data_IF_180122086089
#
_entry.id   IF_180122086089
#
_cell.length_a   1.000
_cell.length_b   1.000
_cell.length_c   1.000
_cell.angle_alpha   90.00
_cell.angle_beta   90.00
_cell.angle_gamma   90.00
#
_symmetry.space_group_name_H-M   'P 1'
#
loop_
_entity.id
_entity.type
_entity.pdbx_description
1 polymer ?
#
# COMPACT_ATOMS: atom_id res chain seq x y z
N UNK A 1 38.59 27.17 -4.52
CA UNK A 1 37.69 26.87 -5.52
C UNK A 1 36.12 27.02 -5.17
N UNK A 2 35.35 27.74 -6.07
CA UNK A 2 33.92 28.27 -5.57
C UNK A 2 33.02 26.74 -6.11
N UNK A 3 32.04 26.60 -5.15
CA UNK A 3 31.14 25.45 -5.61
C UNK A 3 29.86 25.94 -6.80
N UNK A 4 30.20 25.56 -8.08
CA UNK A 4 29.49 25.89 -8.44
C UNK A 4 28.03 25.80 -8.10
N UNK A 5 26.86 26.68 -8.24
CA UNK A 5 26.31 26.37 -7.62
C UNK A 5 24.94 26.04 -9.44
N UNK A 6 24.86 24.45 -8.64
CA UNK A 6 24.19 23.69 -9.33
C UNK A 6 22.34 24.19 -9.76
N UNK A 7 22.95 24.78 -11.17
CA UNK A 7 21.20 25.71 -11.78
C UNK A 7 20.16 24.79 -12.11
N UNK A 8 19.07 25.17 -10.99
CA UNK A 8 17.90 24.39 -10.69
C UNK A 8 17.26 24.15 -12.29
N UNK A 9 17.39 23.48 -13.21
CA UNK A 9 17.11 23.23 -14.35
C UNK A 9 15.62 23.61 -14.58
N UNK A 10 15.22 24.56 -14.93
CA UNK A 10 13.60 24.62 -15.60
C UNK A 10 13.35 23.37 -15.64
N UNK A 11 11.78 22.94 -14.90
CA UNK A 11 11.41 21.90 -15.38
C UNK A 11 10.49 22.16 -16.05
N UNK A 12 10.76 22.09 -17.39
CA UNK A 12 9.22 21.75 -18.29
C UNK A 12 8.30 20.97 -18.45
N UNK A 13 7.19 21.30 -18.66
CA UNK A 13 6.50 20.38 -18.39
C UNK A 13 5.66 19.88 -20.08
N UNK A 14 5.28 18.16 -20.25
CA UNK A 14 5.00 17.69 -21.59
C UNK A 14 3.18 18.43 -21.82
N UNK A 15 2.97 18.72 -22.63
CA UNK A 15 1.35 18.91 -23.13
C UNK A 15 0.35 18.10 -21.98
N UNK A 16 0.50 16.63 -21.80
CA UNK A 16 -0.26 15.47 -21.17
C UNK A 16 0.19 16.38 -19.71
N UNK A 17 1.27 16.39 -19.25
CA UNK A 17 1.28 16.98 -17.85
C UNK A 17 0.61 18.29 -17.71
N UNK A 18 1.04 19.27 -18.25
CA UNK A 18 -0.06 20.94 -18.11
C UNK A 18 -1.43 20.46 -18.29
N UNK A 19 -2.08 19.37 -19.19
CA UNK A 19 -3.32 19.73 -19.50
C UNK A 19 -3.87 18.43 -18.08
N UNK A 20 -2.77 17.74 -17.35
CA UNK A 20 -3.64 17.26 -15.98
C UNK A 20 -3.45 17.69 -15.20
N UNK A 21 -2.77 19.17 -15.30
CA UNK A 21 -2.32 20.38 -13.65
C UNK A 21 -3.69 20.87 -14.24
N UNK A 22 -3.65 21.29 -15.31
CA UNK A 22 -4.55 22.86 -15.48
C UNK A 22 -6.46 21.92 -15.11
N UNK A 23 -6.42 20.63 -15.33
CA UNK A 23 -7.53 19.70 -15.32
C UNK A 23 -7.82 19.61 -13.84
N UNK A 24 -6.94 19.35 -13.32
CA UNK A 24 -7.54 19.07 -11.81
C UNK A 24 -6.97 20.58 -10.51
N UNK A 25 -6.84 21.80 -11.45
CA UNK A 25 -6.85 23.06 -10.59
C UNK A 25 -5.53 23.10 -9.94
N UNK A 26 -4.38 22.61 -9.91
CA UNK A 26 -3.07 22.27 -9.25
C UNK A 26 -2.76 23.88 -9.20
N UNK A 27 -2.33 24.37 -8.24
CA UNK A 27 -1.80 25.73 -8.21
C UNK A 27 0.01 25.52 -8.68
N UNK A 28 0.31 26.53 -8.93
CA UNK A 28 1.35 26.87 -9.49
C UNK A 28 3.02 25.81 -9.39
N UNK A 29 2.44 26.59 -7.58
CA UNK A 29 3.62 26.72 -6.86
C UNK A 29 3.44 24.93 -6.30
N UNK A 30 2.79 24.28 -6.37
CA UNK A 30 2.80 22.81 -6.38
C UNK A 30 3.23 22.30 -7.68
N UNK A 31 2.30 22.44 -8.81
CA UNK A 31 2.96 21.61 -9.98
C UNK A 31 4.35 20.95 -10.09
N UNK A 32 5.48 22.12 -10.02
CA UNK A 32 6.65 21.24 -10.01
C UNK A 32 7.10 20.28 -9.24
N UNK A 33 6.64 20.37 -8.08
CA UNK A 33 6.81 19.02 -6.94
C UNK A 33 5.96 17.92 -7.14
N UNK A 34 4.82 17.98 -7.74
CA UNK A 34 3.98 17.17 -8.37
C UNK A 34 4.37 16.53 -9.47
N UNK A 35 4.90 17.01 -10.45
CA UNK A 35 5.60 16.27 -11.95
C UNK A 35 6.66 15.99 -11.66
N UNK A 36 7.57 16.12 -10.72
CA UNK A 36 8.49 15.53 -10.26
C UNK A 36 8.76 14.38 -9.78
N UNK A 37 7.38 14.18 -8.80
CA UNK A 37 6.84 13.14 -8.20
C UNK A 37 6.19 11.82 -9.28
N UNK A 38 5.66 12.02 -10.20
CA UNK A 38 4.75 11.64 -11.10
C UNK A 38 6.13 10.88 -12.17
N UNK A 39 6.66 11.87 -12.53
CA UNK A 39 7.62 11.24 -13.67
C UNK A 39 8.84 10.33 -12.48
N UNK A 40 8.48 9.78 -11.71
CA UNK A 40 9.66 8.74 -10.81
C UNK A 40 8.89 7.42 -11.07
N UNK A 41 9.25 6.52 -10.38
CA UNK A 41 8.51 4.73 -10.58
C UNK A 41 7.57 5.27 -8.79
N UNK A 42 6.64 4.62 -8.67
CA UNK A 42 6.04 4.51 -7.72
C UNK A 42 7.08 3.18 -6.55
N UNK A 43 6.59 3.72 -5.41
CA UNK A 43 7.06 3.27 -4.26
C UNK A 43 6.24 2.87 -3.26
N UNK A 44 5.88 2.24 -2.25
CA UNK A 44 5.92 2.43 -0.57
C UNK A 44 6.45 3.41 -0.09
N UNK A 45 5.29 4.44 0.79
CA UNK A 45 5.58 5.26 1.76
C UNK A 45 5.64 5.06 3.00
N UNK A 46 4.02 3.82 3.28
CA UNK A 46 3.67 3.46 4.77
C UNK A 46 2.81 4.28 5.60
N UNK A 47 1.85 3.45 6.18
CA UNK A 47 0.85 4.35 6.92
C UNK A 47 1.03 5.76 7.44
N UNK A 48 1.72 5.94 7.87
CA UNK A 48 2.64 7.18 8.60
C UNK A 48 2.68 8.09 8.06
N UNK A 49 2.42 8.12 6.34
CA UNK A 49 2.38 9.20 5.53
C UNK A 49 1.03 9.37 5.28
N UNK A 50 0.25 8.35 5.46
CA UNK A 50 -1.47 8.69 5.32
C UNK A 50 -2.45 9.53 6.10
N UNK A 51 -1.04 9.02 7.76
CA UNK A 51 -1.85 9.62 9.26
C UNK A 51 -1.77 11.26 9.44
N UNK A 52 -2.25 11.50 9.96
CA UNK A 52 -2.11 13.37 10.78
C UNK A 52 -2.21 14.38 10.33
N UNK A 53 -2.39 14.75 8.98
CA UNK A 53 -2.68 15.33 8.37
C UNK A 53 -3.55 15.60 7.30
N UNK A 54 -4.14 14.62 7.06
CA UNK A 54 -5.27 14.35 5.95
C UNK A 54 -6.50 13.08 6.54
N UNK A 55 -5.87 11.77 7.08
CA UNK A 55 -6.52 10.59 7.19
C UNK A 55 -6.22 10.18 8.88
N UNK A 56 -6.08 10.75 9.82
CA UNK A 56 -5.74 10.69 11.25
C UNK A 56 -7.06 9.91 11.79
N UNK A 57 -8.47 9.99 11.62
CA UNK A 57 -9.25 9.13 12.18
C UNK A 57 -8.99 7.68 11.45
N UNK A 58 -9.22 7.86 10.38
CA UNK A 58 -8.85 6.05 9.72
C UNK A 58 -7.09 6.07 10.00
N UNK A 59 -6.50 6.30 10.09
CA UNK A 59 -4.73 5.97 10.26
C UNK A 59 -5.05 5.24 12.28
N UNK A 60 -5.91 5.74 12.66
CA UNK A 60 -6.42 5.33 14.39
C UNK A 60 -6.72 3.82 14.26
N UNK A 61 -8.10 4.26 13.25
CA UNK A 61 -8.77 3.25 13.38
C UNK A 61 -8.01 1.27 12.95
N UNK A 62 -7.64 1.79 11.77
CA UNK A 62 -6.37 1.24 11.26
C UNK A 62 -5.21 0.47 12.34
N UNK A 63 -4.38 1.19 13.31
CA UNK A 63 -3.79 1.11 13.80
C UNK A 63 -4.51 0.22 15.20
N UNK A 64 -5.59 0.47 15.32
CA UNK A 64 -6.54 -0.15 16.31
C UNK A 64 -6.71 -2.26 15.74
N UNK A 65 -7.26 -1.71 14.68
CA UNK A 65 -7.38 -3.04 13.68
C UNK A 65 -6.14 -4.22 13.82
N UNK A 66 -6.83 -5.41 13.76
CA UNK A 66 -5.73 -6.95 12.95
C UNK A 66 -4.85 -6.61 12.13
N UNK A 67 -5.38 -5.55 10.97
CA UNK A 67 -3.97 -5.11 10.09
C UNK A 67 -3.62 -4.43 10.54
N UNK A 68 -3.11 -3.44 11.27
CA UNK A 68 -2.50 -2.98 12.02
C UNK A 68 -1.80 -3.48 12.86
N UNK A 69 -1.58 -4.81 13.23
CA UNK A 69 -0.99 -5.95 14.55
C UNK A 69 -0.88 -6.63 13.59
N UNK A 70 -0.22 -7.16 12.55
CA UNK A 70 0.03 -8.40 12.01
C UNK A 70 1.40 -8.90 12.29
N UNK A 71 2.83 -7.70 12.46
CA UNK A 71 3.56 -8.14 12.85
C UNK A 71 4.05 -9.06 13.79
N UNK A 72 2.63 -8.67 14.87
CA UNK A 72 3.07 -9.02 16.58
C UNK A 72 2.85 -10.62 16.22
N UNK A 73 1.45 -10.76 15.11
CA UNK A 73 1.18 -12.38 14.99
C UNK A 73 2.44 -13.60 14.76
N UNK A 74 3.25 -13.01 14.04
CA UNK A 74 4.90 -13.28 13.60
C UNK A 74 5.56 -13.61 14.40
N UNK A 75 5.64 -13.36 15.79
CA UNK A 75 6.52 -13.35 16.70
C UNK A 75 6.30 -14.54 17.51
N UNK A 76 7.11 -15.13 18.12
CA UNK A 76 7.34 -16.49 19.03
C UNK A 76 6.21 -16.39 20.02
N UNK A 77 5.54 -17.42 20.14
CA UNK A 77 4.54 -17.80 21.28
C UNK A 77 3.19 -17.21 20.96
N UNK A 78 3.07 -16.36 20.23
CA UNK A 78 1.84 -15.35 19.35
C UNK A 78 0.63 -16.38 18.43
N UNK A 79 -0.29 -16.54 19.27
CA UNK A 79 -1.76 -17.18 18.48
C UNK A 79 -1.17 -19.15 18.42
N UNK A 80 -0.21 -19.61 19.13
CA UNK A 80 -0.12 -20.84 19.15
C UNK A 80 -0.95 -21.69 18.71
N UNK A 81 -1.95 -21.80 19.61
CA UNK A 81 -2.80 -22.39 18.91
C UNK A 81 -3.26 -22.56 17.47
N UNK A 82 -3.85 -21.16 16.74
CA UNK A 82 -3.81 -21.02 15.26
C UNK A 82 -2.72 -21.90 14.69
N UNK A 83 -1.49 -21.96 14.97
CA UNK A 83 -0.47 -21.90 14.32
C UNK A 83 -0.34 -23.77 14.54
N UNK A 84 -0.63 -24.38 15.68
CA UNK A 84 -0.35 -25.63 15.78
C UNK A 84 -1.54 -26.25 14.52
N UNK A 85 -2.52 -25.81 14.42
CA UNK A 85 -3.57 -25.96 13.82
C UNK A 85 -3.15 -26.02 12.07
N UNK A 86 -1.89 -25.43 11.90
CA UNK A 86 -1.66 -25.13 10.34
C UNK A 86 0.01 -25.89 10.35
N UNK A 87 0.08 -26.72 11.50
CA UNK A 87 1.51 -27.59 11.37
C UNK A 87 2.75 -26.42 11.53
N UNK A 88 2.93 -25.02 11.95
CA UNK A 88 3.45 -24.27 12.33
C UNK A 88 3.52 -23.90 13.76
N UNK A 89 5.34 -24.09 13.87
CA UNK A 89 5.98 -24.14 15.49
C UNK A 89 5.22 -22.28 16.36
N UNK A 90 5.10 -22.79 17.32
CA UNK A 90 4.62 -21.49 17.75
C UNK A 90 5.60 -20.67 18.34
N UNK A 91 6.68 -21.63 18.69
CA UNK A 91 7.99 -20.39 19.13
C UNK A 91 8.83 -20.06 18.47
N UNK A 92 8.68 -20.52 16.96
CA UNK A 92 9.15 -20.15 16.03
C UNK A 92 8.76 -18.38 15.71
N UNK A 93 10.02 -17.83 15.25
CA UNK A 93 10.15 -16.52 14.82
C UNK A 93 9.81 -16.30 13.39
N UNK A 94 8.68 -15.91 12.28
CA UNK A 94 8.27 -15.71 11.63
C UNK A 94 8.51 -13.99 10.98
N UNK A 95 8.93 -13.62 12.02
CA UNK A 95 8.83 -12.06 11.88
C UNK A 95 10.58 -11.51 10.45
N UNK A 96 11.19 -12.57 10.03
CA UNK A 96 12.04 -12.63 8.76
C UNK A 96 11.84 -13.54 7.76
N UNK A 97 10.48 -13.96 7.68
CA UNK A 97 10.21 -15.47 7.54
C UNK A 97 9.87 -14.70 5.93
N UNK A 98 10.43 -15.28 4.54
CA UNK A 98 9.87 -14.04 3.18
C UNK A 98 8.22 -14.74 2.90
N UNK A 99 7.65 -15.78 3.27
CA UNK A 99 6.20 -16.28 2.75
C UNK A 99 5.55 -15.52 3.92
N UNK A 100 5.59 -15.36 5.29
CA UNK A 100 4.86 -14.81 6.13
C UNK A 100 4.33 -13.45 6.02
N UNK A 101 5.94 -12.47 5.63
CA UNK A 101 5.81 -11.26 5.14
C UNK A 101 5.56 -10.77 4.37
N UNK A 102 5.23 -10.97 3.45
CA UNK A 102 4.43 -10.84 2.08
C UNK A 102 3.00 -10.45 2.22
N UNK A 103 2.50 -10.95 3.72
CA UNK A 103 1.37 -10.93 3.55
C UNK A 103 0.77 -10.15 4.98
N UNK A 104 1.85 -9.97 6.02
CA UNK A 104 2.08 -9.41 7.09
C UNK A 104 2.78 -8.16 7.07
N UNK A 105 2.80 -7.45 6.16
CA UNK A 105 3.64 -6.80 5.73
C UNK A 105 3.36 -5.46 4.75
N UNK A 106 3.51 -4.40 4.78
CA UNK A 106 3.43 -3.56 3.57
C UNK A 106 5.00 -3.50 2.44
N UNK A 107 4.21 -3.77 1.54
CA UNK A 107 4.90 -3.94 0.01
C UNK A 107 6.54 -4.73 0.17
N UNK A 108 6.86 -5.85 0.81
CA UNK A 108 7.88 -6.75 0.96
C UNK A 108 8.28 -7.30 0.06
N UNK A 109 9.70 -6.93 0.03
CA UNK A 109 10.33 -7.09 -1.41
C UNK A 109 9.86 -5.81 -2.71
N UNK A 110 9.30 -4.88 -2.00
CA UNK A 110 8.59 -4.14 -3.38
C UNK A 110 9.73 -2.59 -3.45
N UNK A 111 9.92 -1.65 -4.34
CA UNK A 111 10.15 -0.60 -3.94
C UNK A 111 9.58 0.69 -3.16
N UNK A 112 10.41 0.61 -1.87
CA UNK A 112 10.31 1.65 -0.51
C UNK A 112 8.83 0.70 0.22
N UNK A 113 8.75 -0.41 -0.19
CA UNK A 113 8.14 -1.38 1.37
C UNK A 113 9.50 -1.85 2.58
N UNK A 114 8.46 -2.92 2.89
CA UNK A 114 9.16 -3.80 4.30
C UNK A 114 10.38 -3.78 4.02
N UNK A 115 11.38 -4.21 5.28
CA UNK A 115 12.75 -4.32 5.31
C UNK A 115 12.60 -5.13 6.41
N UNK A 116 12.72 -6.43 6.74
CA UNK A 116 13.52 -6.95 8.31
C UNK A 116 14.49 -6.51 8.77
N UNK A 117 14.29 -7.18 9.71
CA UNK A 117 15.47 -6.75 10.19
C UNK A 117 16.55 -7.41 10.25
N UNK A 118 18.08 -7.21 10.02
CA UNK A 118 19.17 -7.23 9.41
C UNK A 118 19.40 -7.50 7.99
N UNK A 119 18.32 -6.39 7.43
CA UNK A 119 18.65 -6.18 5.81
C UNK A 119 19.64 -4.93 5.81
N UNK A 120 20.64 -5.54 4.83
CA UNK A 120 21.46 -4.56 4.28
C UNK A 120 22.00 -4.10 3.02
N UNK A 121 22.22 -2.93 3.03
CA UNK A 121 22.40 -2.40 1.78
C UNK A 121 23.91 -2.81 0.91
N UNK A 122 23.48 -2.74 -0.78
CA UNK A 122 24.81 -2.89 -1.02
C UNK A 122 26.55 -2.72 -0.78
N UNK A 123 26.21 -1.93 0.34
CA UNK A 123 27.73 -1.20 1.27
C UNK A 123 27.46 -1.63 2.68
N UNK A 124 26.98 -2.50 2.75
CA UNK A 124 26.55 -3.22 4.39
C UNK A 124 26.20 -2.30 5.32
N UNK A 125 25.29 -1.18 5.14
CA UNK A 125 24.62 -0.62 6.09
C UNK A 125 23.60 -1.00 6.40
N UNK A 126 22.96 -1.22 7.85
CA UNK A 126 21.61 -1.62 7.56
C UNK A 126 20.58 -0.74 7.62
N UNK A 127 19.36 -0.76 6.68
CA UNK A 127 18.27 -0.29 6.05
C UNK A 127 17.04 -1.42 5.79
N UNK A 128 16.89 -1.95 7.35
CA UNK A 128 16.38 -2.66 7.86
C UNK A 128 14.76 -1.27 8.26
N UNK A 129 13.29 -1.90 8.29
CA UNK A 129 12.34 -0.42 8.59
C UNK A 129 12.31 -0.88 10.22
N UNK A 130 12.12 0.57 10.42
CA UNK A 130 11.77 0.50 12.06
C UNK A 130 10.97 0.69 12.35
N UNK A 131 10.98 -0.59 13.49
CA UNK A 131 9.41 -0.77 14.24
C UNK A 131 9.58 -0.02 15.46
N UNK A 132 8.22 0.62 14.88
CA UNK A 132 7.79 1.73 15.50
C UNK A 132 5.97 1.35 16.83
N UNK A 133 5.84 0.14 18.04
CA UNK A 133 5.05 0.75 18.64
C UNK A 133 3.70 1.61 18.68
N UNK A 134 4.68 2.56 19.11
CA UNK A 134 3.72 3.99 18.72
C UNK A 134 3.10 4.69 17.20
N UNK A 135 3.97 4.28 16.53
CA UNK A 135 3.69 4.84 15.41
C UNK A 135 3.99 3.58 14.54
N UNK A 136 3.25 2.88 14.02
CA UNK A 136 3.23 1.94 13.45
C UNK A 136 2.98 2.22 11.71
N UNK A 137 3.76 1.41 10.76
CA UNK A 137 3.82 1.40 9.42
C UNK A 137 4.20 0.60 8.44
N UNK A 138 5.72 0.11 8.19
CA UNK A 138 5.37 -0.91 7.05
C UNK A 138 5.23 -2.21 7.08
N UNK A 139 5.98 -2.03 8.70
CA UNK A 139 5.56 -3.73 9.45
C UNK A 139 4.21 -4.35 9.45
N UNK A 140 3.62 -3.40 9.38
CA UNK A 140 1.93 -4.01 9.12
C UNK A 140 1.01 -4.07 8.07
N UNK A 141 0.64 -4.49 7.88
CA UNK A 141 -0.61 -4.67 6.57
C UNK A 141 -1.57 -3.07 6.48
N UNK A 142 -0.58 -1.99 5.96
CA UNK A 142 -0.95 -0.98 5.38
C UNK A 142 -2.11 -0.76 5.04
N UNK A 143 -2.13 1.28 4.74
CA UNK A 143 -3.18 1.46 3.40
C UNK A 143 -3.11 0.80 2.54
N UNK A 144 -1.61 1.17 2.25
CA UNK A 144 -1.05 0.82 0.77
C UNK A 144 -1.17 -0.29 0.57
N UNK A 145 -1.66 -1.63 0.80
CA UNK A 145 -1.63 -3.07 0.39
C UNK A 145 -3.27 -3.16 -0.07
N UNK A 146 -4.50 -2.00 0.35
CA UNK A 146 -5.40 -2.35 -0.28
C UNK A 146 -5.62 -1.07 -1.52
N UNK A 147 -5.12 0.13 -0.80
CA UNK A 147 -5.11 1.10 -1.91
C UNK A 147 -4.71 1.70 -2.64
N UNK A 148 -3.52 0.58 -2.87
CA UNK A 148 -2.43 0.70 -3.45
C UNK A 148 -2.03 -0.40 -4.61
N UNK A 149 -1.19 -0.60 -6.11
CA UNK A 149 -0.74 -1.36 -6.28
C UNK A 149 0.85 -1.43 -6.46
N UNK A 150 1.69 -0.46 -6.04
CA UNK A 150 3.11 -0.74 -6.32
C UNK A 150 3.46 0.73 -5.13
N UNK A 151 2.91 0.98 -4.06
CA UNK A 151 2.30 2.04 -3.27
C UNK A 151 2.33 3.18 -3.71
N UNK A 152 1.64 4.10 -2.41
CA UNK A 152 1.00 5.19 -2.40
C UNK A 152 1.68 6.63 -2.49
N UNK A 153 2.74 6.53 -3.28
CA UNK A 153 3.77 7.75 -3.31
C UNK A 153 2.77 8.56 -4.07
N UNK A 154 2.97 7.96 -5.72
CA UNK A 154 1.56 9.37 -6.30
C UNK A 154 0.33 9.27 -5.95
N UNK A 155 -0.22 8.85 -5.59
CA UNK A 155 -1.47 8.90 -5.24
C UNK A 155 -1.87 10.03 -4.01
N UNK A 156 -0.78 9.57 -3.15
CA UNK A 156 -0.85 10.64 -1.69
C UNK A 156 -0.29 12.43 -2.52
N UNK A 157 0.75 12.65 -3.61
CA UNK A 157 0.76 13.13 -4.26
C UNK A 157 0.17 14.48 -4.90
N UNK A 158 -1.06 13.25 -5.61
CA UNK A 158 -2.57 13.93 -6.23
C UNK A 158 -3.20 14.60 -4.85
N UNK A 159 -3.23 13.74 -4.35
CA UNK A 159 -4.49 13.96 -2.64
C UNK A 159 -4.18 15.12 -2.26
N UNK A 160 -2.62 15.73 -2.08
CA UNK A 160 -2.22 16.96 -1.65
C UNK A 160 -2.43 17.94 -2.26
N UNK A 161 -2.04 17.87 -3.63
CA UNK A 161 -2.10 18.71 -4.55
C UNK A 161 -3.52 18.92 -4.57
N UNK A 162 -4.46 18.29 -4.96
CA UNK A 162 -6.00 18.86 -4.83
C UNK A 162 -7.00 18.92 -4.03
N UNK A 163 -6.07 18.56 -2.71
CA UNK A 163 -7.23 18.44 -1.55
C UNK A 163 -8.45 17.52 -1.78
N UNK A 164 -7.78 16.31 -2.09
CA UNK A 164 -9.26 15.53 -2.69
C UNK A 164 -9.96 15.31 -3.78
N UNK A 165 -9.69 16.78 -4.33
CA UNK A 165 -10.88 17.05 -5.57
C UNK A 165 -9.82 15.99 -6.81
N UNK A 166 -10.49 15.08 -6.72
CA UNK A 166 -9.93 14.38 -8.01
C UNK A 166 -11.04 12.72 -8.43
N UNK A 167 -10.90 12.79 -9.43
CA UNK A 167 -11.97 11.58 -9.96
C UNK A 167 -10.67 10.18 -9.64
N UNK A 168 -11.62 9.15 -9.94
CA UNK A 168 -11.43 7.46 -9.41
C UNK A 168 -9.83 7.39 -10.55
N UNK A 169 -10.60 7.88 -11.96
CA UNK A 169 -9.24 7.47 -13.13
C UNK A 169 -8.16 8.81 -12.79
N UNK A 170 -8.27 9.82 -12.16
CA UNK A 170 -7.11 10.78 -12.03
C UNK A 170 -6.11 9.99 -10.99
N UNK A 171 -6.33 9.43 -10.11
CA UNK A 171 -5.53 8.29 -9.47
C UNK A 171 -5.20 6.96 -9.85
N UNK A 172 -6.21 6.39 -10.07
CA UNK A 172 -5.62 5.19 -10.93
C UNK A 172 -4.86 4.76 -11.93
N UNK A 173 -4.58 5.84 -12.45
CA UNK A 173 -3.29 5.99 -13.82
C UNK A 173 -2.21 5.91 -12.95
N UNK A 174 -2.45 6.37 -12.09
CA UNK A 174 -1.07 6.39 -11.04
C UNK A 174 -1.20 5.29 -9.83
N UNK A 175 -1.45 3.92 -9.94
CA UNK A 175 -1.81 2.99 -9.13
C UNK A 175 -2.49 3.15 -7.80
N UNK A 176 -3.51 3.74 -8.11
CA UNK A 176 -4.94 3.60 -6.64
C UNK A 176 -5.78 2.41 -7.41
N UNK A 177 -5.81 1.62 -6.79
CA UNK A 177 -6.46 0.52 -6.48
C UNK A 177 -8.00 0.72 -6.05
N UNK A 178 -9.14 0.66 -7.19
CA UNK A 178 -10.55 0.76 -6.50
C UNK A 178 -11.58 -0.64 -6.69
N UNK A 179 -10.17 -1.85 -7.21
CA UNK A 179 -11.09 -3.39 -7.01
C UNK A 179 -10.63 -3.92 -5.76
N UNK A 180 -11.32 -3.26 -4.50
CA UNK A 180 -10.93 -3.97 -3.26
C UNK A 180 -11.10 -4.99 -3.44
N UNK A 181 -12.16 -6.09 -3.58
CA UNK A 181 -12.50 -7.36 -3.57
C UNK A 181 -11.08 -8.32 -4.40
N UNK A 182 -10.97 -7.89 -5.61
CA UNK A 182 -9.76 -8.58 -6.02
C UNK A 182 -8.42 -7.78 -4.84
N UNK A 183 -8.13 -6.96 -4.43
CA UNK A 183 -6.88 -5.86 -3.35
C UNK A 183 -7.08 -7.87 -2.08
N UNK A 184 -8.04 -7.36 -1.69
CA UNK A 184 -8.43 -8.41 -0.32
C UNK A 184 -7.48 -10.29 -0.94
N UNK A 185 -7.71 -10.50 -2.18
CA UNK A 185 -7.27 -11.90 -2.72
C UNK A 185 -6.35 -12.48 -2.41
N UNK A 186 -4.87 -11.49 -3.01
CA UNK A 186 -3.85 -11.10 -2.56
C UNK A 186 -3.35 -11.55 -1.06
N UNK A 187 -4.15 -11.67 -0.34
CA UNK A 187 -3.65 -12.43 1.07
C UNK A 187 -4.27 -13.51 1.58
N UNK A 188 -6.00 -13.36 1.23
CA UNK A 188 -6.97 -14.04 2.55
C UNK A 188 -7.38 -14.96 1.34
N UNK A 189 -7.07 -15.53 0.22
CA UNK A 189 -7.02 -16.85 -0.69
C UNK A 189 -5.92 -16.74 -1.65
N UNK A 190 -4.62 -16.43 -1.17
CA UNK A 190 -3.37 -16.58 -1.78
C UNK A 190 -3.03 -18.11 -1.28
N UNK A 191 -3.15 -19.02 -2.89
CA UNK A 191 -2.26 -20.30 -2.35
C UNK A 191 -1.27 -20.83 -1.67
N UNK A 192 -1.02 -19.39 -0.78
CA UNK A 192 0.28 -19.85 -0.07
C UNK A 192 0.24 -19.06 1.29
N UNK A 193 -1.02 -18.94 2.00
CA UNK A 193 -1.57 -18.72 2.92
C UNK A 193 -1.76 -20.07 3.81
N UNK A 194 -1.28 -20.45 4.72
CA UNK A 194 -1.29 -21.49 5.72
C UNK A 194 -2.99 -21.59 6.26
N UNK A 195 -3.58 -20.31 6.14
CA UNK A 195 -4.75 -20.34 6.93
C UNK A 195 -5.97 -20.31 5.68
N UNK A 196 -6.19 -21.35 5.59
CA UNK A 196 -6.98 -21.89 4.65
C UNK A 196 -8.76 -22.63 4.76
N UNK A 197 -9.66 -22.32 3.93
CA UNK A 197 -11.28 -23.17 4.69
C UNK A 197 -10.83 -25.01 4.31
N UNK A 198 -10.15 -24.99 4.23
CA UNK A 198 -10.10 -26.51 4.13
C UNK A 198 -9.45 -26.91 6.05
N UNK A 199 -8.75 -25.90 6.77
CA UNK A 199 -7.98 -25.75 7.99
C UNK A 199 -9.36 -25.96 8.77
N UNK A 200 -9.72 -24.81 8.20
CA UNK A 200 -10.90 -24.05 9.40
C UNK A 200 -12.16 -22.97 8.77
N UNK A 201 -13.49 -23.58 9.02
CA UNK A 201 -14.49 -22.76 8.05
C UNK A 201 -14.24 -20.89 8.42
N UNK A 202 -14.06 -20.74 9.63
CA UNK A 202 -13.56 -19.11 10.14
C UNK A 202 -12.60 -18.45 9.14
N UNK A 203 -12.00 -19.25 8.15
CA UNK A 203 -10.72 -18.89 6.97
C UNK A 203 -11.31 -18.84 6.12
N UNK A 204 -12.77 -19.24 5.73
CA UNK A 204 -13.73 -18.82 4.70
C UNK A 204 -13.56 -17.06 4.22
N UNK A 205 -13.41 -16.70 3.06
CA UNK A 205 -12.97 -15.10 3.30
C UNK A 205 -14.40 -14.59 2.50
N UNK A 206 -15.09 -13.73 2.58
CA UNK A 206 -16.37 -12.86 2.45
C UNK A 206 -16.07 -11.84 2.51
N UNK A 207 -15.72 -11.13 0.96
CA UNK A 207 -15.35 -9.63 1.02
C UNK A 207 -16.47 -8.44 1.78
N UNK A 208 -17.85 -8.94 1.13
CA UNK A 208 -18.99 -8.23 1.89
C UNK A 208 -18.93 -7.99 3.41
N UNK A 209 -18.46 -8.60 3.90
CA UNK A 209 -18.64 -8.79 5.45
C UNK A 209 -17.27 -8.46 6.07
N UNK A 210 -16.28 -9.11 5.64
CA UNK A 210 -15.12 -8.30 5.78
C UNK A 210 -14.48 -7.13 5.74
N UNK A 211 -15.20 -6.54 4.86
CA UNK A 211 -14.74 -4.90 4.85
C UNK A 211 -15.38 -4.32 5.17
N UNK A 212 -16.99 -4.63 6.09
CA UNK A 212 -17.13 -3.64 7.18
C UNK A 212 -16.19 -3.48 8.25
N UNK A 213 -15.38 -3.86 8.28
CA UNK A 213 -14.24 -4.07 9.98
C UNK A 213 -13.07 -3.74 9.28
N UNK A 214 -12.67 -3.11 7.98
CA UNK A 214 -11.68 -2.43 7.91
C UNK A 214 -11.38 -0.91 7.77
N UNK A 215 -12.38 -0.33 8.12
CA UNK A 215 -12.36 1.22 8.59
C UNK A 215 -13.60 1.52 9.97
N UNK A 216 -13.44 1.19 10.59
CA UNK A 216 -14.24 1.10 11.94
C UNK A 216 -13.84 2.92 12.47
N UNK A 217 -14.24 3.79 11.69
CA UNK A 217 -13.17 5.33 11.86
C UNK A 217 -14.50 6.11 12.59
N UNK A 218 -15.86 5.65 13.29
CA UNK A 218 -16.46 6.60 13.77
C UNK A 218 -16.27 7.15 15.25
N UNK A 219 -15.73 6.30 15.44
CA UNK A 219 -15.15 6.63 17.10
C UNK A 219 -13.86 7.03 17.76
N UNK A 220 -13.20 7.39 16.18
CA UNK A 220 -11.66 7.99 15.89
C UNK A 220 -12.27 9.75 15.68
N UNK A 221 -13.66 10.62 14.81
CA UNK A 221 -13.70 11.73 15.00
C UNK A 221 -13.29 12.66 16.05
N UNK A 222 -12.56 13.83 15.83
CA UNK A 222 -12.37 14.37 17.41
C UNK A 222 -13.15 15.87 16.41
N UNK A 223 -12.88 17.06 17.31
CA UNK A 223 -13.57 18.68 17.02
C UNK A 223 -11.78 19.04 16.26
N UNK A 224 -10.58 18.56 16.42
CA UNK A 224 -9.43 18.43 15.97
C UNK A 224 -9.27 17.55 14.40
N UNK A 225 -9.69 16.95 13.63
CA UNK A 225 -9.99 16.07 12.72
C UNK A 225 -11.00 16.44 11.91
N UNK A 226 -11.75 16.97 12.64
CA UNK A 226 -13.32 17.14 11.33
C UNK A 226 -12.90 16.98 10.22
N UNK A 227 -11.90 18.61 9.60
CA UNK A 227 -11.69 18.52 8.32
C UNK A 227 -11.23 17.38 7.41
N UNK A 228 -11.14 16.35 7.63
CA UNK A 228 -10.44 15.60 7.28
C UNK A 228 -12.02 14.31 6.70
N UNK A 229 -12.76 14.57 7.38
CA UNK A 229 -13.75 13.87 6.47
C UNK A 229 -13.82 14.21 4.79
N UNK A 230 -14.13 12.79 4.39
CA UNK A 230 -14.53 13.10 2.40
C UNK A 230 -15.46 13.80 2.17
N UNK A 231 -15.13 14.86 1.74
CA UNK A 231 -15.94 16.12 1.15
C UNK A 231 -16.78 15.16 -0.17
N UNK A 232 -15.76 14.47 -1.00
CA UNK A 232 -16.11 13.92 -2.31
C UNK A 232 -15.86 12.53 -2.23
N UNK A 233 -16.74 11.72 -1.47
CA UNK A 233 -16.92 10.02 -1.61
C UNK A 233 -18.39 9.64 -2.23
N UNK A 234 -19.41 10.71 -2.12
CA UNK A 234 -20.78 10.66 -3.14
C UNK A 234 -19.98 10.16 -4.40
N UNK A 235 -19.79 11.38 -5.15
CA UNK A 235 -19.47 11.82 -6.62
C UNK A 235 -18.39 10.73 -6.82
N UNK A 236 -17.53 10.27 -6.11
CA UNK A 236 -16.74 8.81 -6.49
C UNK A 236 -17.48 7.52 -6.28
N UNK A 237 -18.45 7.05 -5.63
CA UNK A 237 -19.14 6.14 -5.68
C UNK A 237 -20.03 5.61 -7.06
N UNK A 238 -20.16 7.39 -7.55
CA UNK A 238 -21.30 7.30 -8.84
C UNK A 238 -20.21 7.01 -10.16
N UNK A 239 -18.99 7.45 -9.89
CA UNK A 239 -17.61 7.04 -10.76
C UNK A 239 -17.39 5.14 -10.76
N UNK A 240 -17.18 4.85 -12.27
CA UNK A 240 -16.61 3.56 -12.07
C UNK A 240 -15.28 3.26 -12.51
N UNK A 241 -13.95 2.86 -12.17
CA UNK A 241 -12.97 2.58 -11.66
C UNK A 241 -12.79 1.32 -13.06
N UNK A 242 -11.60 1.71 -13.97
CA UNK A 242 -11.54 0.55 -14.87
C UNK A 242 -10.80 -1.02 -13.86
N UNK A 243 -10.27 -0.71 -13.06
CA UNK A 243 -10.08 -2.22 -12.10
C UNK A 243 -11.64 -2.14 -11.54
N UNK A 244 -12.50 -1.58 -11.07
CA UNK A 244 -13.10 -2.41 -10.90
C UNK A 244 -14.23 -3.46 -12.33
N UNK A 245 -13.98 -2.34 -13.08
CA UNK A 245 -14.52 -3.37 -14.27
C UNK A 245 -13.75 -4.93 -14.59
N UNK A 246 -12.48 -4.15 -15.01
CA UNK A 246 -10.84 -5.18 -15.32
C UNK A 246 -10.37 -5.16 -13.97
N UNK A 247 -10.41 -6.33 -13.36
CA UNK A 247 -9.35 -6.02 -11.97
C UNK A 247 -7.91 -6.52 -12.19
N UNK A 248 -7.26 -5.81 -11.53
CA UNK A 248 -5.41 -5.33 -11.90
C UNK A 248 -4.93 -7.12 -11.10
N UNK A 249 -3.99 -7.52 -12.38
CA UNK A 249 -2.98 -8.55 -11.81
C UNK A 249 -2.67 -8.81 -10.69
N UNK A 250 -2.66 -9.81 -9.63
CA UNK A 250 -2.00 -10.32 -8.38
C UNK A 250 -0.51 -10.78 -8.66
N UNK A 251 0.05 -10.11 -8.00
CA UNK A 251 1.42 -10.70 -8.24
C UNK A 251 1.63 -12.05 -7.63
N UNK A 252 2.03 -13.10 -8.12
CA UNK A 252 2.67 -14.44 -7.99
C UNK A 252 4.24 -14.19 -7.44
N UNK A 253 4.44 -14.89 -6.37
CA UNK A 253 5.69 -15.16 -6.21
C UNK A 253 6.20 -16.50 -5.42
N UNK A 254 7.42 -16.40 -5.38
CA UNK A 254 8.32 -18.35 -5.13
C UNK A 254 8.99 -17.83 -4.16
N UNK A 255 9.67 -18.63 -2.96
CA UNK A 255 10.73 -18.23 -2.25
C UNK A 255 11.66 -19.23 -2.61
N UNK A 256 12.94 -18.79 -3.41
CA UNK A 256 14.13 -19.23 -3.66
C UNK A 256 15.20 -18.86 -2.95
N UNK A 257 16.19 -19.90 -2.17
CA UNK A 257 16.98 -19.73 -1.79
C UNK A 257 16.76 -19.01 -0.53
N UNK A 258 15.97 -19.11 0.06
CA UNK A 258 15.23 -18.23 1.54
C UNK A 258 14.96 -17.23 1.45
N UNK A 259 14.74 -16.32 0.02
CA UNK A 259 14.38 -15.09 -0.34
C UNK A 259 13.19 -15.16 -1.35
N UNK A 260 12.08 -14.50 -0.84
CA UNK A 260 10.96 -14.22 -2.35
C UNK A 260 11.54 -13.60 -3.24
N UNK A 261 10.47 -14.02 -4.12
CA UNK A 261 10.96 -13.60 -5.62
C UNK A 261 9.41 -13.26 -6.36
N UNK A 262 9.26 -12.40 -7.02
CA UNK A 262 8.00 -11.88 -7.76
C UNK A 262 8.25 -12.62 -9.36
N UNK A 263 7.22 -13.04 -9.55
CA UNK A 263 7.26 -13.58 -11.20
C UNK A 263 6.69 -12.34 -11.59
N UNK A 264 8.37 -11.63 -12.66
CA UNK A 264 8.16 -10.86 -13.41
C UNK A 264 6.78 -10.41 -14.21
N UNK A 265 6.22 -11.46 -14.84
CA UNK A 265 4.71 -11.25 -15.65
C UNK A 265 3.74 -11.60 -15.21
N UNK A 266 3.17 -11.28 -13.87
CA UNK A 266 2.22 -11.60 -13.23
C UNK A 266 2.15 -10.06 -12.07
N UNK A 267 3.53 -9.01 -12.12
CA UNK A 267 3.38 -7.84 -11.71
C UNK A 267 2.06 -7.20 -12.17
N UNK A 268 1.71 -6.40 -11.06
CA UNK A 268 0.62 -5.75 -11.92
C UNK A 268 1.45 -4.52 -12.08
N UNK A 269 2.31 -3.75 -11.82
CA UNK A 269 3.11 -2.44 -12.40
C UNK A 269 4.47 -2.84 -12.99
N UNK A 270 3.96 -2.61 -14.25
CA UNK A 270 5.24 -3.00 -15.77
C UNK A 270 6.11 -1.57 -15.29
N UNK A 271 7.55 -1.98 -14.53
CA UNK A 271 8.55 -1.14 -14.51
C UNK A 271 8.79 -0.74 -15.66
N UNK A 272 9.06 -1.68 -16.92
CA UNK A 272 9.31 -1.19 -18.22
C UNK A 272 8.83 -0.24 -19.04
N UNK A 273 7.40 -0.57 -19.19
CA UNK A 273 6.60 0.19 -20.01
C UNK A 273 5.52 1.48 -18.72
N UNK A 274 5.56 1.42 -17.46
CA UNK A 274 5.64 2.40 -16.23
C UNK A 274 3.60 2.20 -16.83
N UNK A 275 3.09 1.34 -16.90
CA UNK A 275 1.79 1.12 -17.15
C UNK A 275 1.50 -0.21 -16.23
N UNK A 276 0.11 -0.43 -16.03
CA UNK A 276 -0.08 -1.11 -14.90
C UNK A 276 -1.29 -1.98 -15.92
N UNK A 277 -0.87 -3.51 -15.04
CA UNK A 277 -1.59 -4.34 -15.80
C UNK A 277 -2.82 -5.41 -15.58
N UNK A 278 -4.30 -5.09 -16.44
CA UNK A 278 -5.38 -5.43 -15.80
C UNK A 278 -5.56 -7.31 -15.99
N UNK A 279 -5.98 -7.97 -15.44
CA UNK A 279 -6.06 -9.73 -15.80
C UNK A 279 -7.23 -9.41 -17.41
N UNK A 280 -6.52 -10.21 -18.24
CA UNK A 280 -7.15 -10.65 -19.54
C UNK A 280 -8.90 -11.15 -18.96
N UNK A 281 -9.58 -11.10 -20.39
CA UNK A 281 -11.10 -11.30 -20.41
C UNK A 281 -10.70 -12.68 -20.64
#
# INVERSE_FOLDING_TARGET
MKAEARSKKKIELTEEEEAFVKKLGIKKRKTKKLVKTLRKRPRYVGSTKCNGSCHDPYYKAWKNSPHGKTYQLLKPGQRAEAKKRVNLDPEKDYTSSPLCLRCHTTGYRQSGGFRPAGTKSRKGRDISTRIDPEEPNKEQVGCEMCHSVAGGRHLRAIMKSTRGKFSKSDTEQYGQRWDYENACTRCHTHSKTPFQPEVHEKYKFDFKERVKHVHPVDTYWSEDNQDQKLEHIKERNDEVAISETKPLEIENFIVKKGRLRFQKSSMPYDRKKKTFRYQEE
#
